data_IF_773925201077
#
_entry.id   IF_773925201077
#
_cell.length_a   1.000
_cell.length_b   1.000
_cell.length_c   1.000
_cell.angle_alpha   90.00
_cell.angle_beta   90.00
_cell.angle_gamma   90.00
#
_symmetry.space_group_name_H-M   'P 1'
#
loop_
_entity.id
_entity.type
_entity.pdbx_description
1 polymer ?
#
# COMPACT_ATOMS: atom_id res chain seq x y z
N UNK A 1 50.55 67.75 -27.50
CA UNK A 1 49.65 67.56 -26.61
C UNK A 1 48.55 67.60 -26.50
N UNK A 2 47.75 66.88 -27.18
CA UNK A 2 46.15 66.69 -27.69
C UNK A 2 45.75 65.34 -28.14
N UNK A 3 44.53 64.83 -27.35
CA UNK A 3 43.81 63.73 -27.70
C UNK A 3 43.89 62.76 -26.81
N UNK A 4 43.76 63.29 -25.20
CA UNK A 4 43.23 62.10 -24.62
C UNK A 4 41.81 62.84 -23.84
N UNK A 5 40.61 62.71 -25.15
CA UNK A 5 39.06 63.38 -24.02
C UNK A 5 38.05 62.37 -24.89
N UNK A 6 38.34 61.60 -25.73
CA UNK A 6 37.15 60.81 -26.16
C UNK A 6 37.03 59.29 -25.76
N UNK A 7 37.62 58.74 -25.00
CA UNK A 7 37.72 57.67 -24.55
C UNK A 7 36.91 57.12 -23.47
N UNK A 8 36.03 57.96 -22.50
CA UNK A 8 35.96 57.88 -21.14
C UNK A 8 34.41 58.06 -20.57
N UNK A 9 33.64 58.21 -22.30
CA UNK A 9 32.17 58.42 -22.76
C UNK A 9 31.77 56.92 -22.77
N UNK A 10 32.36 56.29 -23.64
CA UNK A 10 31.56 55.00 -24.20
C UNK A 10 31.17 53.77 -23.10
N UNK A 11 32.51 53.91 -21.77
CA UNK A 11 31.72 52.72 -21.30
C UNK A 11 30.91 52.90 -19.84
N UNK A 12 29.98 53.69 -19.56
CA UNK A 12 28.95 53.89 -18.84
C UNK A 12 27.81 53.54 -19.14
N UNK A 13 27.48 53.56 -20.19
CA UNK A 13 26.23 53.50 -21.28
C UNK A 13 25.83 51.92 -21.55
N UNK A 14 26.78 51.04 -21.29
CA UNK A 14 26.49 49.32 -21.36
C UNK A 14 26.43 48.71 -20.36
N UNK A 15 26.21 49.04 -19.25
CA UNK A 15 26.02 48.07 -17.87
C UNK A 15 24.32 48.11 -17.22
N UNK A 16 23.41 48.23 -17.68
CA UNK A 16 22.31 48.26 -17.20
C UNK A 16 21.13 47.79 -17.55
N UNK A 17 21.31 46.55 -18.45
CA UNK A 17 20.15 45.96 -18.89
C UNK A 17 20.51 44.51 -17.86
N UNK A 18 20.32 44.17 -16.50
CA UNK A 18 19.98 43.12 -15.76
C UNK A 18 18.40 43.11 -15.77
N UNK A 19 17.85 42.29 -16.80
CA UNK A 19 16.61 41.58 -16.79
C UNK A 19 16.30 40.82 -15.27
N UNK A 20 15.89 41.65 -14.63
CA UNK A 20 15.13 41.16 -13.36
C UNK A 20 14.43 39.86 -13.90
N UNK A 21 14.79 38.60 -14.23
CA UNK A 21 14.02 37.35 -14.04
C UNK A 21 13.38 36.98 -12.89
N UNK A 22 11.27 37.12 -13.39
CA UNK A 22 11.16 36.70 -12.16
C UNK A 22 11.24 35.76 -11.31
N UNK A 23 12.37 35.44 -10.32
CA UNK A 23 12.32 34.07 -9.58
C UNK A 23 10.93 33.61 -9.07
N UNK A 24 9.94 33.26 -9.56
CA UNK A 24 9.50 32.03 -9.56
C UNK A 24 9.57 31.16 -8.14
N UNK A 25 9.67 31.82 -7.03
CA UNK A 25 10.22 31.00 -5.77
C UNK A 25 8.82 30.07 -5.71
N UNK A 26 8.90 29.30 -5.75
CA UNK A 26 8.13 28.35 -5.12
C UNK A 26 7.76 28.54 -3.88
N UNK A 27 6.69 28.94 -3.03
CA UNK A 27 6.15 29.21 -2.00
C UNK A 27 6.44 27.74 -1.13
N UNK A 28 7.55 27.57 -0.39
CA UNK A 28 7.90 26.82 -0.02
C UNK A 28 6.91 26.99 1.86
N UNK A 29 6.05 25.75 1.54
CA UNK A 29 5.21 25.44 2.95
C UNK A 29 5.56 24.63 4.06
N UNK A 30 5.95 24.85 5.13
CA UNK A 30 6.77 24.27 5.91
C UNK A 30 5.87 24.23 7.32
N UNK A 31 6.14 22.70 7.57
CA UNK A 31 5.08 21.89 8.19
C UNK A 31 5.71 21.30 8.94
N UNK A 32 5.55 21.77 10.75
CA UNK A 32 6.07 21.15 12.06
C UNK A 32 5.75 19.76 12.46
N UNK A 33 6.09 18.91 12.69
CA UNK A 33 5.37 17.51 12.63
C UNK A 33 6.18 17.12 14.13
N UNK A 34 5.21 16.44 15.17
CA UNK A 34 5.99 16.11 16.52
C UNK A 34 5.95 14.16 16.34
N UNK A 35 6.99 13.68 16.99
CA UNK A 35 6.84 12.55 17.01
C UNK A 35 5.57 11.73 17.34
N UNK A 36 4.70 10.72 16.79
CA UNK A 36 3.86 10.13 17.29
C UNK A 36 4.10 9.15 18.89
N UNK A 37 3.59 9.16 19.73
CA UNK A 37 3.33 8.89 20.97
C UNK A 37 2.72 7.28 21.26
N UNK A 38 2.64 7.00 20.79
CA UNK A 38 2.06 5.62 20.35
C UNK A 38 2.50 4.50 19.24
N UNK A 39 2.40 3.62 19.36
CA UNK A 39 2.95 2.42 18.52
C UNK A 39 1.91 2.59 17.35
N UNK A 40 2.36 1.59 15.98
CA UNK A 40 1.53 1.59 14.81
C UNK A 40 1.64 0.08 15.08
N UNK A 41 0.77 -0.76 14.77
CA UNK A 41 0.94 -2.26 14.77
C UNK A 41 -0.12 -2.61 13.62
N UNK A 42 0.77 -3.08 12.32
CA UNK A 42 0.51 -3.63 10.98
C UNK A 42 0.13 -5.27 11.21
N UNK A 43 -0.67 -5.81 11.03
CA UNK A 43 -0.65 -6.94 11.08
C UNK A 43 -0.29 -8.25 12.05
N UNK A 44 -0.71 -7.33 13.54
CA UNK A 44 0.31 -8.00 15.03
C UNK A 44 1.62 -7.50 14.75
N UNK A 45 2.72 -6.62 13.79
CA UNK A 45 3.35 -6.38 14.26
C UNK A 45 3.82 -4.99 14.08
N UNK A 46 4.33 -4.78 15.83
CA UNK A 46 4.75 -2.93 15.72
C UNK A 46 5.68 -2.69 14.85
N UNK A 47 5.28 -1.52 14.22
CA UNK A 47 6.53 -0.77 13.08
C UNK A 47 7.48 0.19 14.33
N UNK A 48 8.61 -0.14 14.03
CA UNK A 48 9.79 0.67 14.57
C UNK A 48 10.59 0.79 13.40
N UNK A 49 11.46 2.10 13.12
CA UNK A 49 12.33 2.81 12.16
C UNK A 49 12.58 3.69 12.66
N UNK A 50 13.60 4.21 13.62
CA UNK A 50 14.82 5.27 13.89
C UNK A 50 14.51 6.16 12.70
N UNK A 51 15.20 5.62 11.19
CA UNK A 51 15.37 6.52 10.66
C UNK A 51 14.28 7.23 9.71
N UNK A 52 13.22 6.42 9.77
CA UNK A 52 11.74 6.85 9.21
C UNK A 52 10.85 7.10 10.45
N UNK A 53 10.22 7.68 11.38
CA UNK A 53 9.70 7.77 12.59
C UNK A 53 8.22 7.76 11.64
N UNK A 54 7.19 7.43 13.03
CA UNK A 54 5.92 8.06 12.73
C UNK A 54 5.57 9.23 13.61
N UNK A 55 4.69 10.19 12.38
CA UNK A 55 4.86 11.23 12.93
C UNK A 55 3.02 12.03 13.23
N UNK A 56 3.07 12.53 13.79
CA UNK A 56 1.50 13.58 14.35
C UNK A 56 1.78 15.20 13.40
N UNK A 57 0.85 15.25 12.67
CA UNK A 57 0.67 16.72 12.09
C UNK A 57 -1.15 16.97 12.71
N UNK A 58 -1.23 17.91 13.93
CA UNK A 58 -2.97 18.14 13.76
C UNK A 58 -3.86 17.24 14.02
N UNK A 59 -3.51 16.23 15.02
CA UNK A 59 -4.14 14.84 15.41
C UNK A 59 -3.85 13.94 14.17
N UNK A 60 -3.47 14.00 12.39
CA UNK A 60 -3.26 13.20 12.13
C UNK A 60 -2.59 12.26 11.69
N UNK A 61 -1.89 11.16 11.87
CA UNK A 61 -0.73 10.11 11.64
C UNK A 61 -0.04 9.93 10.36
N UNK A 62 0.96 10.35 10.44
CA UNK A 62 1.30 10.45 8.95
C UNK A 62 2.63 9.12 9.40
N UNK A 63 2.48 8.39 8.42
CA UNK A 63 3.55 7.08 8.64
C UNK A 63 3.95 6.85 7.03
N UNK A 64 5.88 6.36 7.11
CA UNK A 64 5.97 5.94 5.76
C UNK A 64 5.39 5.27 4.87
N UNK A 65 5.23 5.54 3.79
CA UNK A 65 4.13 4.75 3.05
C UNK A 65 4.74 3.67 2.56
N UNK A 66 6.32 3.37 2.22
CA UNK A 66 6.77 2.20 1.90
C UNK A 66 6.78 1.02 2.66
N UNK A 67 7.02 1.69 4.06
CA UNK A 67 7.27 0.84 5.06
C UNK A 67 5.87 0.13 5.36
N UNK A 68 5.01 0.91 5.48
CA UNK A 68 3.52 0.52 5.74
C UNK A 68 3.19 -0.86 4.52
N UNK A 69 3.90 -0.31 2.90
CA UNK A 69 3.92 -1.04 1.74
C UNK A 69 4.21 -2.42 2.15
N UNK A 70 5.19 -2.45 2.54
CA UNK A 70 5.99 -4.00 2.93
C UNK A 70 5.39 -4.39 3.86
N UNK A 71 5.05 -3.72 4.97
CA UNK A 71 4.03 -4.56 5.83
C UNK A 71 2.91 -5.21 5.30
N UNK A 72 2.35 -4.40 4.55
CA UNK A 72 1.19 -5.08 3.67
C UNK A 72 1.12 -5.78 2.72
N UNK A 73 2.51 -6.24 2.50
CA UNK A 73 2.68 -6.74 1.36
C UNK A 73 2.29 -6.64 -0.35
N UNK A 74 2.32 -5.18 0.59
CA UNK A 74 2.19 -4.12 -0.80
C UNK A 74 3.56 -3.38 -2.05
N UNK A 75 3.70 -3.52 -3.33
CA UNK A 75 4.77 -2.62 -3.33
C UNK A 75 5.12 -1.09 -4.05
N UNK A 76 5.57 -0.09 -3.07
CA UNK A 76 5.33 0.87 -3.53
C UNK A 76 6.67 1.57 -4.43
N UNK A 77 6.60 2.07 -5.53
CA UNK A 77 7.42 2.43 -6.67
C UNK A 77 7.14 4.18 -7.29
N UNK A 78 8.14 4.00 -7.57
CA UNK A 78 8.03 5.83 -8.04
C UNK A 78 7.83 5.60 -9.44
N UNK A 79 7.33 6.21 -9.75
CA UNK A 79 6.49 5.95 -11.97
C UNK A 79 7.56 7.49 -12.22
N UNK A 80 9.00 7.89 -12.44
CA UNK A 80 9.36 8.76 -12.70
C UNK A 80 9.01 9.41 -14.58
N UNK A 81 8.19 9.01 -15.09
CA UNK A 81 7.82 9.03 -16.40
C UNK A 81 6.44 9.72 -16.06
N UNK A 82 5.59 9.21 -15.24
CA UNK A 82 4.30 10.00 -14.69
C UNK A 82 4.33 10.74 -13.34
N UNK A 83 5.22 10.76 -13.10
CA UNK A 83 5.77 11.55 -11.90
C UNK A 83 4.81 11.29 -10.66
N UNK A 84 4.29 10.06 -10.43
CA UNK A 84 3.57 9.59 -9.20
C UNK A 84 4.29 8.07 -8.22
N UNK A 85 3.67 8.53 -7.41
CA UNK A 85 4.09 7.04 -6.59
C UNK A 85 2.61 5.97 -6.84
N UNK A 86 2.91 4.85 -6.90
CA UNK A 86 2.26 3.60 -7.68
C UNK A 86 2.18 1.97 -6.42
N UNK A 87 1.22 2.36 -6.01
CA UNK A 87 1.12 1.18 -5.21
C UNK A 87 0.41 0.28 -6.01
N UNK A 88 0.94 -0.89 -5.72
CA UNK A 88 0.40 -2.54 -6.42
C UNK A 88 0.33 -3.67 -5.12
N UNK A 89 -0.56 -4.37 -5.20
CA UNK A 89 -0.81 -5.29 -4.40
C UNK A 89 -0.51 -6.34 -5.50
N UNK A 90 0.05 -7.50 -4.30
CA UNK A 90 0.55 -8.52 -5.52
C UNK A 90 1.38 -9.08 -6.66
N UNK A 91 1.98 -7.85 -7.02
CA UNK A 91 2.63 -8.35 -8.31
C UNK A 91 4.06 -7.83 -8.01
N UNK A 92 5.01 -7.55 -6.96
CA UNK A 92 6.55 -8.13 -6.50
C UNK A 92 6.12 -9.47 -5.79
N UNK A 93 7.51 -9.94 -6.54
CA UNK A 93 8.08 -11.46 -6.28
C UNK A 93 8.06 -12.06 -4.84
N UNK A 94 7.39 -10.65 -3.42
CA UNK A 94 7.14 -11.11 -2.23
C UNK A 94 5.88 -11.86 -2.06
N UNK A 95 5.65 -12.74 -2.18
CA UNK A 95 4.34 -13.83 -1.92
C UNK A 95 4.28 -13.26 -0.73
N UNK A 96 2.78 -12.20 -0.36
CA UNK A 96 2.29 -12.32 0.58
C UNK A 96 2.06 -13.71 1.52
N UNK A 97 2.80 -13.71 2.49
CA UNK A 97 2.84 -14.78 3.78
C UNK A 97 2.87 -14.92 5.07
N UNK A 98 2.64 -15.54 5.85
CA UNK A 98 2.50 -15.51 7.19
C UNK A 98 2.65 -16.82 7.64
N UNK A 99 2.57 -16.95 8.81
CA UNK A 99 2.67 -18.17 9.93
C UNK A 99 1.88 -19.54 9.24
N UNK A 100 0.31 -19.31 8.86
CA UNK A 100 -0.68 -19.66 8.57
C UNK A 100 -0.89 -20.02 6.89
N UNK A 101 -0.58 -19.15 6.47
CA UNK A 101 -0.53 -19.03 4.92
C UNK A 101 0.89 -18.81 4.04
N UNK A 102 1.12 -19.39 2.62
CA UNK A 102 1.66 -18.59 1.79
C UNK A 102 1.39 -19.29 0.58
N UNK A 103 2.64 -18.85 -0.52
CA UNK A 103 2.27 -19.13 -2.22
C UNK A 103 0.49 -19.13 -2.66
N UNK A 104 -0.03 -17.80 -2.22
CA UNK A 104 -1.13 -17.80 -2.34
C UNK A 104 -1.37 -16.84 -3.57
N UNK A 105 -1.83 -17.63 -4.84
CA UNK A 105 -2.23 -16.92 -6.04
C UNK A 105 -4.12 -16.90 -6.21
N UNK A 106 -4.15 -15.70 -7.00
CA UNK A 106 -5.15 -15.14 -7.28
C UNK A 106 -5.38 -15.06 -8.45
N UNK A 107 -6.90 -15.90 -9.30
CA UNK A 107 -6.62 -15.53 -10.99
C UNK A 107 -8.41 -15.66 -10.97
N UNK A 108 -9.03 -15.16 -11.90
CA UNK A 108 -10.56 -14.72 -12.23
C UNK A 108 -10.80 -13.49 -12.32
N UNK A 109 -11.81 -13.52 -13.31
CA UNK A 109 -12.54 -11.66 -12.78
C UNK A 109 -14.25 -12.26 -12.71
N UNK A 110 -15.06 -11.05 -13.05
CA UNK A 110 -16.61 -10.71 -13.39
C UNK A 110 -17.23 -11.78 -12.05
N UNK A 111 -16.54 -11.37 -11.08
CA UNK A 111 -17.19 -12.27 -9.62
C UNK A 111 -17.25 -13.74 -9.78
N UNK A 112 -16.51 -14.13 -10.39
CA UNK A 112 -15.78 -15.64 -10.57
C UNK A 112 -14.30 -15.78 -10.67
N UNK A 113 -13.87 -16.28 -9.62
CA UNK A 113 -12.28 -16.41 -8.89
C UNK A 113 -12.16 -17.30 -8.26
N UNK A 114 -10.61 -17.94 -8.81
CA UNK A 114 -9.94 -19.17 -7.75
C UNK A 114 -8.30 -18.93 -7.72
N UNK A 115 -8.79 -19.22 -6.27
CA UNK A 115 -7.77 -19.14 -5.08
C UNK A 115 -6.97 -20.42 -5.31
N UNK A 116 -5.53 -20.09 -5.09
CA UNK A 116 -4.56 -21.31 -4.59
C UNK A 116 -3.63 -21.37 -3.88
N UNK A 117 -3.18 -22.26 -3.13
CA UNK A 117 -2.10 -21.81 -1.91
C UNK A 117 -1.89 -22.97 -1.34
N UNK A 118 -1.13 -22.39 0.24
CA UNK A 118 -0.80 -23.70 0.77
C UNK A 118 -1.37 -23.01 2.42
N UNK A 119 -1.72 -23.53 3.27
CA UNK A 119 -2.47 -23.29 4.68
C UNK A 119 -1.86 -24.70 5.50
N UNK A 120 -1.56 -23.91 6.71
CA UNK A 120 -0.83 -24.64 8.16
C UNK A 120 -1.76 -23.95 9.21
N UNK A 121 -3.00 -24.69 9.20
CA UNK A 121 -4.00 -23.75 10.46
C UNK A 121 -4.42 -25.17 11.74
N UNK A 122 -4.62 -24.60 12.80
CA UNK A 122 -5.41 -25.43 13.54
C UNK A 122 -6.51 -26.40 13.41
N UNK A 123 -6.58 -27.19 13.38
CA UNK A 123 -7.52 -28.14 13.46
C UNK A 123 -7.99 -28.27 11.88
N UNK A 124 -7.09 -27.83 10.48
CA UNK A 124 -7.37 -28.11 9.72
C UNK A 124 -8.14 -27.61 9.08
N UNK A 125 -8.52 -26.49 9.57
CA UNK A 125 -10.12 -25.44 9.49
C UNK A 125 -9.39 -24.11 9.07
N UNK A 126 -9.36 -23.39 7.75
CA UNK A 126 -9.11 -22.41 7.52
C UNK A 126 -10.70 -21.54 7.28
N UNK A 127 -10.63 -20.12 7.36
CA UNK A 127 -11.92 -19.37 6.94
C UNK A 127 -11.09 -18.28 6.04
N UNK A 128 -12.25 -17.98 5.05
CA UNK A 128 -12.36 -16.95 3.99
C UNK A 128 -13.53 -16.06 4.15
N UNK A 129 -13.37 -14.42 3.70
CA UNK A 129 -14.44 -13.91 3.46
C UNK A 129 -14.23 -12.77 2.21
N UNK A 130 -15.57 -12.59 1.98
CA UNK A 130 -14.70 -11.58 0.18
C UNK A 130 -15.72 -9.94 1.35
N UNK A 131 -15.07 -8.89 0.57
CA UNK A 131 -15.72 -7.81 1.30
C UNK A 131 -15.68 -6.93 0.53
N UNK A 132 -16.10 -5.74 0.12
CA UNK A 132 -16.57 -4.70 -1.35
C UNK A 132 -15.72 -3.43 -0.38
N UNK A 133 -15.20 -3.38 0.44
CA UNK A 133 -15.03 -1.86 1.78
C UNK A 133 -15.87 -1.48 2.65
N UNK A 134 -17.39 -1.85 2.28
CA UNK A 134 -18.26 -1.83 3.60
C UNK A 134 -19.33 -2.93 3.69
N UNK A 135 -19.37 -4.04 3.23
CA UNK A 135 -19.84 -5.58 3.60
C UNK A 135 -18.75 -6.51 3.27
N UNK A 136 -19.43 -7.99 4.14
CA UNK A 136 -18.85 -8.88 3.99
C UNK A 136 -19.64 -9.46 2.78
N UNK A 137 -19.27 -9.70 1.51
CA UNK A 137 -20.15 -10.82 1.05
C UNK A 137 -20.49 -12.27 0.73
N UNK A 138 -19.25 -12.77 1.32
CA UNK A 138 -19.31 -13.67 1.64
C UNK A 138 -18.40 -14.37 2.79
N UNK A 139 -18.65 -15.53 3.99
CA UNK A 139 -17.80 -15.74 4.47
C UNK A 139 -18.01 -17.55 4.61
N UNK A 140 -16.67 -18.04 4.43
CA UNK A 140 -16.94 -19.72 4.30
C UNK A 140 -15.66 -20.01 5.41
N UNK A 141 -15.84 -21.53 5.48
CA UNK A 141 -14.62 -22.40 5.71
C UNK A 141 -14.34 -23.08 4.51
N UNK A 142 -13.06 -23.88 5.02
CA UNK A 142 -12.74 -24.59 4.19
C UNK A 142 -11.62 -25.62 5.18
N UNK A 143 -12.14 -27.07 5.34
CA UNK A 143 -11.18 -27.70 5.52
C UNK A 143 -10.30 -28.47 4.46
N UNK A 144 -8.91 -28.40 5.10
CA UNK A 144 -7.59 -28.91 4.92
C UNK A 144 -7.99 -30.20 4.82
N UNK A 145 -6.57 -31.20 3.92
CA UNK A 145 -6.39 -32.43 4.04
C UNK A 145 -5.67 -33.11 5.64
N UNK A 146 -4.76 -31.69 5.80
CA UNK A 146 -3.96 -31.79 7.20
C UNK A 146 -3.80 -30.45 7.55
N UNK A 147 -3.88 -30.34 8.72
CA UNK A 147 -3.76 -28.96 10.00
C UNK A 147 -2.39 -29.29 10.41
N UNK A 148 -2.36 -28.17 11.23
CA UNK A 148 -0.70 -27.66 11.96
C UNK A 148 -0.04 -28.76 12.42
N UNK A 149 0.79 -28.99 12.50
CA UNK A 149 2.34 -28.36 11.22
C UNK A 149 2.49 -29.09 10.21
N UNK A 150 1.39 -29.14 9.93
CA UNK A 150 2.03 -29.38 8.57
C UNK A 150 1.08 -28.41 7.05
N UNK A 151 2.14 -28.38 5.98
CA UNK A 151 1.27 -27.40 4.71
C UNK A 151 0.50 -28.29 4.03
N UNK A 152 -0.44 -28.00 4.16
CA UNK A 152 -1.67 -28.55 3.03
C UNK A 152 -1.92 -27.33 1.98
N UNK A 153 -1.97 -27.85 0.37
CA UNK A 153 -3.19 -27.05 -0.58
C UNK A 153 -3.78 -27.07 -0.64
N UNK A 154 -4.50 -26.11 -0.89
CA UNK A 154 -6.16 -25.80 -0.72
C UNK A 154 -6.29 -25.14 -2.21
N UNK A 155 -7.76 -25.23 -2.55
CA UNK A 155 -8.23 -24.33 -4.21
C UNK A 155 -9.77 -23.77 -3.52
N UNK A 156 -9.96 -22.62 -3.73
CA UNK A 156 -11.18 -22.13 -3.58
C UNK A 156 -11.74 -21.54 -4.59
N UNK A 157 -12.73 -21.85 -4.72
CA UNK A 157 -13.77 -21.46 -6.05
C UNK A 157 -14.88 -20.61 -5.49
N UNK A 158 -14.59 -19.42 -5.61
CA UNK A 158 -15.32 -18.23 -5.04
C UNK A 158 -16.20 -17.72 -6.03
N UNK A 159 -17.30 -17.07 -6.13
CA UNK A 159 -18.40 -16.78 -6.93
C UNK A 159 -19.46 -15.94 -6.28
N UNK A 160 -19.24 -14.66 -6.60
CA UNK A 160 -20.15 -13.61 -6.06
C UNK A 160 -21.37 -12.99 -7.56
N UNK A 161 -22.89 -13.01 -7.05
CA UNK A 161 -23.33 -12.32 -7.70
C UNK A 161 -23.49 -11.40 -8.79
N UNK A 162 -23.38 -11.34 -9.67
CA UNK A 162 -23.36 -9.70 -10.69
C UNK A 162 -24.16 -8.97 -9.99
N UNK A 163 -24.76 -8.99 -9.02
CA UNK A 163 -26.08 -8.23 -8.38
C UNK A 163 -25.21 -7.49 -7.50
N UNK A 164 -24.19 -7.99 -6.92
CA UNK A 164 -23.67 -8.20 -5.38
C UNK A 164 -22.16 -7.60 -5.67
N UNK A 165 -21.95 -7.07 -6.96
CA UNK A 165 -20.66 -6.40 -7.46
C UNK A 165 -20.61 -5.19 -6.87
N UNK A 166 -19.56 -4.70 -6.35
CA UNK A 166 -19.54 -3.10 -6.43
C UNK A 166 -19.58 -2.61 -7.87
N UNK A 167 -19.96 -1.54 -7.99
CA UNK A 167 -19.80 -0.76 -8.98
C UNK A 167 -18.09 0.41 -8.89
N UNK A 168 -17.86 0.61 -7.51
CA UNK A 168 -16.72 1.23 -7.71
C UNK A 168 -15.89 0.77 -6.41
N UNK A 169 -15.03 0.64 -6.37
CA UNK A 169 -13.72 0.24 -5.54
C UNK A 169 -13.27 -1.33 -5.51
N UNK A 170 -12.91 -2.06 -4.41
CA UNK A 170 -11.67 -3.04 -4.86
C UNK A 170 -12.56 -4.12 -3.56
N UNK A 171 -12.51 -5.59 -4.74
CA UNK A 171 -12.98 -6.45 -3.92
C UNK A 171 -12.14 -7.39 -3.26
N UNK A 172 -12.45 -7.55 -1.58
CA UNK A 172 -10.79 -8.02 -1.48
C UNK A 172 -11.09 -9.51 -0.64
N UNK A 173 -10.62 -10.35 -1.01
CA UNK A 173 -10.27 -11.35 -0.27
C UNK A 173 -9.79 -11.25 1.32
N UNK A 174 -10.52 -11.98 2.32
CA UNK A 174 -9.28 -12.08 3.53
C UNK A 174 -9.46 -13.91 3.68
N UNK A 175 -8.60 -14.30 3.98
CA UNK A 175 -7.64 -15.68 4.78
C UNK A 175 -7.59 -15.36 5.37
N UNK A 176 -8.08 -16.48 6.87
CA UNK A 176 -7.64 -16.29 8.37
C UNK A 176 -7.89 -17.70 9.26
N UNK A 177 -7.54 -17.93 10.05
CA UNK A 177 -8.34 -18.66 11.39
C UNK A 177 -8.72 -17.99 12.05
N UNK A 178 -9.89 -18.84 12.92
CA UNK A 178 -10.05 -18.40 14.63
C UNK A 178 -9.31 -18.72 15.57
N UNK A 179 -8.85 -18.01 16.24
CA UNK A 179 -7.98 -18.29 17.71
C UNK A 179 -8.83 -18.75 18.49
N UNK A 180 -8.48 -20.38 18.68
CA UNK A 180 -8.90 -21.09 19.53
C UNK A 180 -8.76 -20.34 21.47
N UNK A 181 -8.13 -19.42 21.54
CA UNK A 181 -7.88 -18.95 23.10
C UNK A 181 -9.40 -17.76 23.36
N UNK A 182 -9.67 -17.10 21.81
CA UNK A 182 -11.10 -16.03 22.44
C UNK A 182 -11.84 -16.16 20.77
N UNK A 183 -11.55 -16.67 20.29
CA UNK A 183 -12.50 -16.48 18.55
C UNK A 183 -12.12 -15.48 18.26
N UNK A 184 -11.00 -14.72 18.03
CA UNK A 184 -10.90 -13.63 17.42
C UNK A 184 -10.15 -14.16 15.81
N UNK A 185 -10.24 -13.70 14.70
CA UNK A 185 -9.15 -13.32 13.22
C UNK A 185 -7.56 -13.59 14.00
N UNK A 186 -7.43 -14.46 13.59
CA UNK A 186 -5.57 -14.24 13.52
C UNK A 186 -5.08 -14.55 12.14
N UNK A 187 -3.77 -14.81 12.18
CA UNK A 187 -3.54 -14.68 10.59
C UNK A 187 -3.67 -14.43 9.48
N UNK A 188 -4.45 -13.46 9.56
CA UNK A 188 -5.09 -12.44 8.00
C UNK A 188 -4.32 -11.83 7.64
N UNK A 189 -4.36 -12.53 5.84
CA UNK A 189 -3.95 -11.77 5.01
C UNK A 189 -5.11 -11.63 4.07
N UNK A 190 -4.89 -10.66 3.52
CA UNK A 190 -5.65 -9.53 1.92
C UNK A 190 -5.44 -9.99 1.21
N UNK A 191 -5.94 -10.23 0.10
CA UNK A 191 -5.60 -10.52 -1.38
C UNK A 191 -6.64 -9.67 -2.26
N UNK A 192 -6.22 -8.69 -3.35
CA UNK A 192 -7.33 -7.76 -4.22
C UNK A 192 -7.46 -9.12 -4.80
N UNK A 193 -9.27 -9.21 -5.23
CA UNK A 193 -9.85 -10.23 -6.19
C UNK A 193 -10.15 -9.36 -7.62
N UNK A 194 -10.43 -8.31 -7.71
CA UNK A 194 -10.84 -7.14 -8.93
C UNK A 194 -11.27 -5.99 -8.30
N UNK A 195 -10.54 -5.02 -9.17
CA UNK A 195 -10.94 -3.41 -8.78
C UNK A 195 -11.89 -3.11 -10.19
N UNK A 196 -13.14 -2.53 -9.42
CA UNK A 196 -14.30 -2.00 -10.25
C UNK A 196 -14.06 -0.27 -10.47
N UNK A 197 -14.43 0.42 -11.54
CA UNK A 197 -14.32 1.85 -11.69
C UNK A 197 -15.23 1.54 -13.07
N UNK A 198 -16.50 2.46 -12.47
CA UNK A 198 -17.83 2.90 -13.28
C UNK A 198 -17.50 4.89 -13.77
#
# INVERSE_FOLDING_TARGET
>A
MKHIRGFIVGAVAGSMIMLAMPTVGAAVKQYVLGDAAYPIVVNGTTYEDESLPVMNYKGSTYVPLRAVGDLLGAGVEWNSTLRQVEITYGTGETSVQNNAFRNVEVSGSGGKYKVTGEARVFEAMMNYAVEDGHNYLLEKNYMLPEGAPAWSAFELSIVIPANKLPKNGTLMLQIFEYSAKDGGKVNVLHFPLETFME
#
